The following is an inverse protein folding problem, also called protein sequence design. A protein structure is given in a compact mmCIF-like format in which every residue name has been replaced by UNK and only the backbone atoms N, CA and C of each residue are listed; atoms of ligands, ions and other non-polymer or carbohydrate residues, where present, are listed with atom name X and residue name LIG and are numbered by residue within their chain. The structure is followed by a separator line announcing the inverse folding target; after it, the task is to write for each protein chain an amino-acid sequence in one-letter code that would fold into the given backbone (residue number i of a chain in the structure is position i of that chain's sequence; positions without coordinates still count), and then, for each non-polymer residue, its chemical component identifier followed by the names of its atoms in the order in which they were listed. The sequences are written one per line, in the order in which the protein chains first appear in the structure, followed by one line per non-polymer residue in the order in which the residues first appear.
data_IF_357776216479
#
_entry.id   IF_357776216479
#
_cell.length_a   1.000
_cell.length_b   1.000
_cell.length_c   1.000
_cell.angle_alpha   90.00
_cell.angle_beta   90.00
_cell.angle_gamma   90.00
#
_symmetry.space_group_name_H-M   'P 1'
#
loop_
_entity.id
_entity.type
_entity.pdbx_description
1 polymer ?
#
# COMPACT_ATOMS: atom_id res chain seq x y z
N UNK A 1 14.88 7.01 -12.57
CA UNK A 1 13.35 6.60 -11.82
C UNK A 1 13.03 5.31 -12.45
N UNK A 2 12.87 4.14 -11.61
CA UNK A 2 12.26 2.94 -12.33
C UNK A 2 10.47 2.98 -12.79
N UNK A 3 10.12 2.68 -13.58
CA UNK A 3 8.52 2.60 -14.36
C UNK A 3 7.92 1.02 -13.69
N UNK A 4 6.85 1.18 -13.40
CA UNK A 4 6.16 -0.40 -12.57
C UNK A 4 4.98 -0.24 -13.27
N UNK A 5 4.42 -1.01 -14.20
CA UNK A 5 2.70 -1.21 -14.14
C UNK A 5 2.27 -2.30 -13.35
N UNK A 6 1.41 -1.84 -12.42
CA UNK A 6 0.79 -2.86 -11.19
C UNK A 6 -0.20 -3.80 -12.16
N UNK A 7 -0.70 -3.31 -13.51
CA UNK A 7 -2.03 -4.01 -14.42
C UNK A 7 -1.42 -5.36 -14.85
N UNK A 8 0.20 -5.09 -15.02
CA UNK A 8 0.77 -6.06 -15.82
C UNK A 8 1.29 -7.00 -14.91
N UNK A 9 -0.21 -8.28 -14.56
CA UNK A 9 -0.03 -9.09 -13.82
C UNK A 9 0.98 -10.15 -14.17
N UNK A 10 1.48 -10.85 -15.51
CA UNK A 10 2.00 -11.40 -15.47
C UNK A 10 3.72 -11.56 -15.38
N UNK A 11 3.96 -10.11 -15.21
CA UNK A 11 5.69 -9.76 -15.08
C UNK A 11 5.70 -9.22 -13.56
N UNK A 12 4.51 -8.63 -12.94
CA UNK A 12 4.64 -7.60 -11.91
C UNK A 12 5.18 -8.50 -10.57
N UNK A 13 5.73 -9.63 -10.29
CA UNK A 13 6.33 -10.18 -9.56
C UNK A 13 7.62 -10.20 -9.80
N UNK A 14 7.96 -10.63 -10.77
CA UNK A 14 9.65 -10.46 -11.92
C UNK A 14 10.10 -8.74 -11.69
N UNK A 15 8.67 -8.09 -11.94
CA UNK A 15 9.56 -6.51 -12.14
C UNK A 15 9.94 -6.00 -10.35
N UNK A 16 9.20 -6.61 -9.26
CA UNK A 16 9.40 -6.25 -7.69
C UNK A 16 10.79 -6.78 -7.15
N UNK A 17 10.57 -8.49 -8.11
CA UNK A 17 12.13 -8.64 -7.61
C UNK A 17 13.22 -8.63 -8.04
N UNK A 18 13.27 -7.08 -8.63
CA UNK A 18 14.49 -6.66 -9.16
C UNK A 18 14.72 -5.28 -8.53
N UNK A 19 13.96 -4.70 -7.58
CA UNK A 19 14.26 -3.97 -6.96
C UNK A 19 14.76 -4.07 -5.41
N UNK A 20 16.13 -2.74 -5.54
CA UNK A 20 16.60 -2.96 -4.40
C UNK A 20 16.21 -1.78 -3.54
N UNK A 21 16.60 -1.91 -2.35
CA UNK A 21 16.49 -0.49 -1.38
C UNK A 21 17.05 0.54 -1.62
N UNK A 22 16.22 1.70 -1.57
CA UNK A 22 16.82 3.32 -1.92
C UNK A 22 15.78 3.30 -3.17
N UNK A 23 15.79 2.01 -4.59
CA UNK A 23 15.21 2.38 -5.58
C UNK A 23 13.89 3.67 -5.38
N UNK A 24 14.26 4.74 -6.63
CA UNK A 24 12.92 5.25 -6.47
C UNK A 24 12.34 4.81 -8.15
N UNK A 25 11.13 4.61 -7.33
CA UNK A 25 9.59 3.70 -8.69
C UNK A 25 8.49 4.60 -8.99
N UNK A 26 8.24 5.36 -9.60
CA UNK A 26 6.78 5.15 -10.10
C UNK A 26 5.98 4.35 -10.71
N UNK A 27 4.97 4.20 -9.94
CA UNK A 27 4.23 3.82 -9.92
C UNK A 27 2.91 3.58 -10.91
N UNK A 28 2.13 2.56 -11.95
CA UNK A 28 0.84 2.98 -12.31
C UNK A 28 0.12 1.92 -12.34
N UNK A 29 -1.37 2.33 -12.53
CA UNK A 29 -1.93 1.05 -12.23
C UNK A 29 -3.06 1.12 -11.08
N UNK A 30 -3.53 -0.08 -10.35
CA UNK A 30 -4.52 -0.09 -9.49
C UNK A 30 -3.78 -0.71 -7.89
N UNK A 31 -3.77 0.42 -7.06
CA UNK A 31 -3.37 0.36 -5.62
C UNK A 31 -4.68 0.50 -4.98
N UNK A 32 -4.69 -0.01 -3.67
CA UNK A 32 -6.06 0.16 -2.54
C UNK A 32 -5.35 0.91 -1.32
N UNK A 33 -6.58 1.40 -0.96
CA UNK A 33 -6.27 2.08 0.51
C UNK A 33 -6.70 1.17 1.36
N UNK A 34 -6.08 1.32 2.85
CA UNK A 34 -6.10 0.54 4.13
C UNK A 34 -5.62 1.18 5.04
N UNK A 35 -5.88 1.10 6.35
CA UNK A 35 -5.48 1.75 7.34
C UNK A 35 -6.16 1.03 8.83
N UNK A 36 -5.54 1.62 9.53
CA UNK A 36 -6.16 1.09 11.48
C UNK A 36 -7.19 0.61 11.28
N UNK A 37 -8.40 0.94 10.78
CA UNK A 37 -9.54 0.71 11.54
C UNK A 37 -9.99 -0.39 10.25
N UNK A 38 -9.66 -0.36 8.58
CA UNK A 38 -9.87 -1.64 7.29
C UNK A 38 -9.47 -2.89 8.21
N UNK A 39 -7.82 -2.71 8.51
CA UNK A 39 -6.85 -3.75 9.71
C UNK A 39 -7.22 -4.63 11.04
N UNK A 40 -8.25 -3.90 11.52
CA UNK A 40 -8.75 -4.25 12.65
C UNK A 40 -10.16 -5.48 12.07
N UNK A 41 -10.90 -4.97 11.24
CA UNK A 41 -12.00 -5.34 10.74
C UNK A 41 -11.70 -6.64 10.30
N UNK A 42 -10.54 -6.46 8.59
CA UNK A 42 -10.16 -7.32 8.40
C UNK A 42 -9.63 -8.66 9.26
N UNK A 43 -8.88 -8.38 10.16
CA UNK A 43 -8.28 -9.22 11.03
C UNK A 43 -9.60 -9.81 11.77
N UNK A 44 -10.40 -9.52 12.76
CA UNK A 44 -11.24 -10.09 12.84
C UNK A 44 -12.34 -10.71 12.05
N UNK A 45 -12.75 -10.84 10.88
CA UNK A 45 -12.92 -11.33 9.82
C UNK A 45 -12.09 -12.32 9.56
N UNK A 46 -11.13 -12.66 9.52
CA UNK A 46 -9.62 -13.35 9.07
C UNK A 46 -10.08 -14.69 10.23
N UNK A 47 -10.47 -14.52 10.99
CA UNK A 47 -10.26 -15.34 12.66
C UNK A 47 -11.92 -15.68 12.19
N UNK A 48 -12.38 -15.46 11.81
CA UNK A 48 -13.91 -16.23 11.78
C UNK A 48 -13.86 -16.77 10.28
N UNK A 49 -12.39 -16.56 9.44
CA UNK A 49 -13.02 -17.79 8.16
C UNK A 49 -13.12 -16.66 6.92
N UNK A 50 -13.90 -15.60 7.24
CA UNK A 50 -14.02 -14.94 6.22
C UNK A 50 -13.17 -13.57 5.55
N UNK A 51 -12.70 -13.74 4.03
CA UNK A 51 -11.75 -13.45 3.59
C UNK A 51 -12.14 -11.81 2.52
N UNK A 52 -11.53 -11.13 3.12
CA UNK A 52 -12.46 -9.79 2.21
C UNK A 52 -12.42 -9.62 0.53
N UNK A 53 -13.43 -9.69 0.06
CA UNK A 53 -13.99 -9.67 -1.49
C UNK A 53 -13.47 -8.67 -2.34
N UNK A 54 -13.52 -7.51 -1.52
CA UNK A 54 -12.50 -6.51 -1.93
C UNK A 54 -11.20 -6.07 -2.36
N UNK A 55 -10.50 -7.04 -1.53
CA UNK A 55 -9.31 -6.87 -2.11
C UNK A 55 -8.35 -8.35 -2.88
N UNK A 56 -8.30 -8.20 -3.95
CA UNK A 56 -7.69 -8.98 -4.93
C UNK A 56 -6.76 -9.91 -4.51
N UNK A 57 -6.21 -10.57 -4.96
CA UNK A 57 -4.85 -11.38 -4.79
C UNK A 57 -3.67 -10.37 -5.72
N UNK A 58 -2.47 -10.62 -4.67
CA UNK A 58 -1.60 -9.51 -5.87
C UNK A 58 -1.60 -8.37 -5.65
N UNK A 59 -2.54 -7.63 -4.45
CA UNK A 59 -3.03 -5.98 -3.88
C UNK A 59 -1.60 -5.51 -3.72
N UNK A 60 -1.74 -4.13 -3.92
CA UNK A 60 -0.87 -2.87 -3.42
C UNK A 60 -1.83 -2.51 -2.25
N UNK A 61 -1.10 -2.28 -1.29
CA UNK A 61 -2.29 -1.35 -0.14
C UNK A 61 -1.28 -0.35 0.36
N UNK A 62 -1.96 1.15 0.11
CA UNK A 62 -1.86 2.33 0.19
C UNK A 62 -2.12 2.62 1.53
N UNK A 63 -1.14 2.91 2.37
CA UNK A 63 -1.86 3.41 3.83
C UNK A 63 -2.16 4.45 4.05
N UNK A 64 -3.46 4.60 4.07
CA UNK A 64 -3.94 6.07 3.82
C UNK A 64 -5.78 6.66 3.58
N UNK A 65 -5.88 7.87 3.97
CA UNK A 65 -7.46 7.89 4.37
C UNK A 65 -7.49 9.07 3.35
N UNK A 66 -8.01 9.55 2.80
CA UNK A 66 -7.71 10.72 2.09
C UNK A 66 -8.98 12.00 2.46
N UNK A 67 -8.02 12.85 2.60
CA UNK A 67 -9.68 14.01 2.74
C UNK A 67 -11.00 14.46 1.93
N UNK A 68 -11.86 14.76 2.00
CA UNK A 68 -12.93 15.01 0.82
C UNK A 68 -12.45 15.65 -0.30
N UNK A 69 -13.27 14.97 -1.00
CA UNK A 69 -12.64 15.52 -2.41
C UNK A 69 -13.13 16.35 -3.17
N UNK A 70 -12.50 17.51 -3.54
CA UNK A 70 -12.85 18.45 -3.94
C UNK A 70 -13.27 18.12 -5.54
N UNK A 71 -14.45 19.81 -5.85
CA UNK A 71 -15.40 19.81 -6.91
C UNK A 71 -14.21 19.32 -8.48
N UNK A 72 -14.47 18.57 -9.25
CA UNK A 72 -13.63 18.17 -10.12
C UNK A 72 -12.25 17.41 -10.60
N UNK A 73 -11.93 17.29 -8.84
CA UNK A 73 -10.64 16.13 -8.69
C UNK A 73 -10.93 14.64 -8.32
N UNK A 74 -10.49 14.07 -9.16
CA UNK A 74 -11.15 12.38 -8.29
C UNK A 74 -10.56 11.68 -7.21
N UNK A 75 -9.60 12.68 -6.00
CA UNK A 75 -9.59 12.31 -4.96
C UNK A 75 -9.23 13.77 -4.13
N UNK A 76 -9.48 13.86 -2.75
CA UNK A 76 -8.73 14.65 -1.77
C UNK A 76 -7.38 14.66 -2.08
N UNK A 77 -6.72 15.56 -0.81
CA UNK A 77 -5.23 15.05 -0.52
C UNK A 77 -4.74 13.18 0.33
N UNK A 78 -4.21 13.00 -0.17
CA UNK A 78 -4.52 11.38 -0.04
C UNK A 78 -2.62 11.34 0.36
N UNK A 79 -1.75 11.63 1.79
CA UNK A 79 -1.22 11.69 2.17
C UNK A 79 -0.27 9.99 3.14
N UNK A 80 0.51 9.69 3.46
CA UNK A 80 0.76 8.11 4.33
C UNK A 80 0.46 8.54 4.90
N UNK A 81 0.05 7.42 5.86
CA UNK A 81 -0.35 7.22 7.31
C UNK A 81 1.41 6.24 7.85
N UNK A 82 1.53 6.84 9.00
CA UNK A 82 3.06 5.74 9.75
C UNK A 82 2.54 4.52 9.60
N UNK A 83 3.27 3.59 9.03
CA UNK A 83 2.98 2.61 8.71
C UNK A 83 3.57 1.59 9.98
N UNK A 84 4.23 1.77 11.14
CA UNK A 84 4.41 1.11 12.28
C UNK A 84 2.79 0.89 13.63
N UNK A 85 1.83 1.77 12.76
CA UNK A 85 0.79 1.03 13.23
C UNK A 85 -0.20 -0.05 12.86
N UNK A 86 0.29 -0.58 11.63
CA UNK A 86 -0.08 -1.55 10.90
C UNK A 86 0.79 -2.97 11.33
N UNK A 87 1.64 -2.48 11.94
CA UNK A 87 2.61 -3.75 12.09
C UNK A 87 2.30 -5.14 12.72
N UNK A 88 0.93 -4.76 13.95
CA UNK A 88 0.21 -5.72 14.68
C UNK A 88 -0.40 -6.84 13.77
N UNK A 89 -0.45 -5.95 12.25
CA UNK A 89 -1.14 -6.96 11.31
C UNK A 89 -0.35 -7.40 10.22
N UNK A 90 0.87 -7.61 10.22
CA UNK A 90 1.81 -7.76 9.08
C UNK A 90 1.67 -9.59 9.10
N UNK A 91 1.13 -9.98 9.80
CA UNK A 91 0.91 -11.83 9.02
C UNK A 91 0.37 -12.15 8.11
N UNK A 92 -1.36 -11.05 8.40
CA UNK A 92 -2.26 -11.09 7.51
C UNK A 92 -2.14 -11.03 6.22
N UNK A 93 -1.25 -9.93 5.74
CA UNK A 93 -0.76 -9.50 5.01
C UNK A 93 -0.32 -10.84 3.82
N UNK A 94 0.14 -11.94 4.12
CA UNK A 94 0.31 -13.45 3.68
C UNK A 94 -1.00 -13.71 3.04
N UNK A 95 -1.78 -13.44 4.13
CA UNK A 95 -2.47 -14.68 4.23
C UNK A 95 -3.90 -13.64 2.45
N UNK A 96 -3.78 -12.50 3.18
CA UNK A 96 -4.61 -11.51 1.82
C UNK A 96 -3.62 -11.58 0.45
N UNK A 97 -2.40 -12.79 0.03
CA UNK A 97 -1.53 -12.46 -0.72
C UNK A 97 -1.24 -10.70 -0.92
N UNK A 98 -0.98 -9.99 -0.15
CA UNK A 98 -0.67 -8.75 -0.85
C UNK A 98 0.92 -8.60 -1.28
N UNK A 99 1.23 -8.32 -1.99
CA UNK A 99 2.79 -8.41 -2.75
C UNK A 99 3.44 -6.57 -2.22
N UNK A 100 2.70 -6.05 -1.59
CA UNK A 100 3.56 -4.62 -1.55
C UNK A 100 2.70 -3.77 -0.71
N UNK A 101 3.55 -2.40 0.52
CA UNK A 101 2.27 -2.28 0.75
C UNK A 101 3.17 -0.89 0.88
N UNK A 102 2.62 0.17 0.73
CA UNK A 102 3.38 2.01 1.10
C UNK A 102 2.31 2.82 1.91
N UNK A 103 3.37 3.04 2.29
CA UNK A 103 3.48 3.91 3.82
C UNK A 103 4.78 5.11 4.00
N UNK A 104 4.76 5.48 5.78
CA UNK A 104 5.79 6.48 5.82
C UNK A 104 6.58 6.03 6.85
N UNK A 105 8.00 5.88 7.12
CA UNK A 105 8.23 5.77 8.53
C UNK A 105 9.03 4.29 8.65
N UNK A 106 9.74 3.93 9.30
CA UNK A 106 10.17 2.18 10.06
C UNK A 106 9.00 1.76 10.14
N UNK A 107 9.45 0.35 10.21
CA UNK A 107 8.60 -0.53 10.68
C UNK A 107 9.21 -1.39 11.72
N UNK A 108 8.47 -1.84 13.04
CA UNK A 108 9.02 -2.56 14.09
C UNK A 108 9.95 -3.86 13.15
N UNK A 109 10.77 -4.46 13.84
CA UNK A 109 11.50 -5.52 13.98
C UNK A 109 10.71 -6.58 13.98
N UNK A 110 9.51 -6.39 14.53
CA UNK A 110 8.54 -8.38 14.09
C UNK A 110 7.88 -7.54 12.79
N UNK A 111 7.38 -6.45 12.31
CA UNK A 111 7.39 -6.61 10.92
C UNK A 111 8.15 -6.50 9.82
N UNK A 112 9.12 -5.71 9.86
CA UNK A 112 10.69 -5.93 8.99
C UNK A 112 10.86 -8.06 8.72
N UNK A 113 10.75 -8.46 10.22
CA UNK A 113 11.00 -10.01 10.03
C UNK A 113 9.72 -10.42 8.84
N UNK A 114 8.32 -10.60 9.41
CA UNK A 114 7.83 -11.18 8.38
C UNK A 114 7.40 -10.34 7.40
N UNK A 115 7.89 -9.73 7.09
CA UNK A 115 8.22 -9.00 5.58
C UNK A 115 9.41 -9.41 4.83
N UNK A 116 10.09 -9.80 5.01
CA UNK A 116 11.17 -10.47 4.76
C UNK A 116 10.72 -11.94 4.49
N UNK A 117 10.13 -12.37 5.70
CA UNK A 117 10.05 -14.02 5.14
C UNK A 117 8.88 -14.06 4.59
N UNK A 118 8.16 -13.31 4.07
CA UNK A 118 6.95 -13.43 3.26
C UNK A 118 6.76 -13.05 2.13
N UNK A 119 7.93 -12.51 1.85
CA UNK A 119 8.44 -11.74 0.10
C UNK A 119 7.54 -10.74 0.10
N UNK A 120 7.28 -9.93 1.28
CA UNK A 120 6.44 -8.40 0.70
C UNK A 120 7.46 -7.29 1.41
N UNK A 121 7.38 -6.43 -0.22
CA UNK A 121 7.78 -5.76 -0.34
C UNK A 121 7.28 -4.25 0.19
N UNK A 122 8.28 -3.13 0.38
CA UNK A 122 7.26 -2.41 1.71
C UNK A 122 8.07 -1.22 0.85
N UNK A 123 7.09 -0.24 0.75
CA UNK A 123 7.55 1.11 -0.28
C UNK A 123 7.15 2.52 0.80
N UNK A 124 7.88 3.04 0.57
CA UNK A 124 7.56 4.73 1.31
C UNK A 124 6.58 5.50 0.07
N UNK A 125 6.66 6.99 0.84
CA UNK A 125 6.49 8.07 0.02
C UNK A 125 6.32 9.05 0.47
N UNK A 126 6.17 10.32 0.29
CA UNK A 126 6.57 11.12 0.73
C UNK A 126 5.69 12.10 1.91
N UNK A 127 5.88 12.08 3.66
CA UNK A 127 4.73 12.68 4.29
C UNK A 127 4.60 14.51 3.74
N UNK A 128 3.59 14.57 4.30
CA UNK A 128 3.20 15.86 3.57
C UNK A 128 2.61 16.80 2.54
N UNK A 129 3.15 15.77 1.79
CA UNK A 129 2.92 16.11 0.16
C UNK A 129 1.59 15.30 0.03
N UNK A 130 0.67 15.20 0.56
CA UNK A 130 -0.76 14.59 0.27
C UNK A 130 -1.15 15.04 -1.30
N UNK A 131 -1.78 16.36 -0.68
CA UNK A 131 -2.55 16.77 -2.29
C UNK A 131 -1.32 16.90 -3.44
N UNK A 132 -0.10 16.82 -3.21
CA UNK A 132 1.23 16.23 -4.75
C UNK A 132 0.29 14.56 -5.02
N UNK A 133 0.41 14.40 -3.95
CA UNK A 133 -0.10 12.46 -4.18
C UNK A 133 -1.45 12.21 -4.67
N UNK A 134 -1.90 13.32 -4.59
CA UNK A 134 -3.51 13.02 -5.24
C UNK A 134 -3.30 13.44 -6.87
N UNK A 135 -2.23 14.24 -7.36
CA UNK A 135 -1.98 14.28 -8.89
C UNK A 135 -2.18 13.57 -9.53
N UNK A 136 -1.03 12.15 -8.59
CA UNK A 136 -1.21 10.78 -9.47
C UNK A 136 -2.47 9.89 -9.26
N UNK A 137 -3.27 10.25 -8.93
CA UNK A 137 -4.21 9.35 -8.76
C UNK A 137 -5.19 9.78 -9.70
N UNK A 138 -5.78 9.06 -10.47
CA UNK A 138 -6.76 9.58 -11.71
C UNK A 138 -8.38 8.58 -11.85
N UNK A 139 -8.23 7.76 -10.73
CA UNK A 139 -9.69 7.28 -10.21
C UNK A 139 -9.76 6.75 -8.95
N UNK A 140 -11.03 7.24 -8.32
CA UNK A 140 -10.98 6.77 -6.54
C UNK A 140 -12.14 5.88 -6.84
N UNK A 141 -12.56 4.64 -6.36
CA UNK A 141 -13.49 4.51 -5.86
C UNK A 141 -13.73 3.50 -4.62
N UNK A 142 -14.83 3.61 -3.97
CA UNK A 142 -15.10 3.18 -2.94
C UNK A 142 -15.33 1.61 -3.20
N UNK A 143 -14.71 0.73 -2.72
CA UNK A 143 -14.20 -0.95 -3.19
C UNK A 143 -15.30 -1.70 -1.83
N UNK A 144 -15.16 -1.35 -0.42
CA UNK A 144 -15.46 -2.03 0.81
C UNK A 144 -15.47 -1.25 1.88
N UNK A 145 -16.20 -1.34 2.94
CA UNK A 145 -16.45 -0.81 4.23
C UNK A 145 -16.75 0.97 4.12
N UNK A 146 -17.60 1.29 3.50
CA UNK A 146 -17.99 2.06 3.29
C UNK A 146 -18.83 3.31 3.87
N UNK A 147 -18.97 2.31 5.33
CA UNK A 147 -19.44 3.44 6.24
C UNK A 147 -18.15 4.15 7.25
N UNK A 148 -17.00 3.72 7.19
CA UNK A 148 -15.91 3.98 7.51
C UNK A 148 -16.10 5.50 6.85
N UNK A 149 -16.10 6.23 5.62
CA UNK A 149 -16.04 7.10 5.54
C UNK A 149 -14.13 7.39 4.44
N UNK A 150 -13.64 8.46 5.21
CA UNK A 150 -12.51 8.26 4.73
C UNK A 150 -11.20 7.53 5.25
N UNK A 151 -11.53 6.77 5.90
CA UNK A 151 -10.79 5.41 5.92
C UNK A 151 -11.93 3.86 5.08
N UNK A 152 -12.90 4.07 4.44
CA UNK A 152 -12.85 3.02 3.22
C UNK A 152 -12.29 2.45 2.55
N UNK A 153 -12.37 1.09 2.13
CA UNK A 153 -11.25 0.68 0.81
C UNK A 153 -12.02 1.10 -0.30
N UNK A 154 -10.60 2.04 -1.05
CA UNK A 154 -10.92 2.74 -1.72
C UNK A 154 -9.59 2.16 -2.68
N UNK A 155 -10.66 1.59 -3.97
CA UNK A 155 -9.68 1.44 -5.58
C UNK A 155 -8.87 2.57 -5.65
N UNK A 156 -7.35 3.04 -6.39
CA UNK A 156 -7.23 3.94 -6.73
C UNK A 156 -6.57 3.51 -8.16
N UNK A 157 -6.74 3.84 -9.10
CA UNK A 157 -5.74 3.96 -10.81
C UNK A 157 -4.76 5.19 -10.65
N UNK A 158 -3.65 4.35 -10.36
CA UNK A 158 -2.67 5.52 -10.41
C UNK A 158 -1.97 6.05 -11.35
N UNK A 159 -1.06 6.49 -11.33
CA UNK A 159 0.11 7.28 -12.79
C UNK A 159 1.17 8.03 -12.15
N UNK A 160 2.09 7.46 -12.26
CA UNK A 160 3.35 7.57 -12.14
C UNK A 160 2.81 8.25 -10.47
N UNK A 161 2.79 7.46 -9.71
CA UNK A 161 2.85 7.95 -8.32
C UNK A 161 4.28 7.25 -7.15
N UNK A 162 5.19 8.13 -7.15
CA UNK A 162 6.12 8.07 -6.54
C UNK A 162 6.12 7.81 -5.18
N UNK A 163 7.30 6.55 -5.28
CA UNK A 163 7.33 5.99 -3.95
C UNK A 163 8.78 5.30 -4.02
N UNK A 164 9.40 5.34 -2.79
CA UNK A 164 10.70 4.62 -2.93
C UNK A 164 10.28 3.02 -2.04
N UNK A 165 11.51 2.39 -2.63
CA UNK A 165 11.58 0.76 -1.54
C UNK A 165 12.24 1.06 -0.74
N UNK A 166 11.62 1.00 0.85
CA UNK A 166 12.37 1.25 1.84
C UNK A 166 12.85 -0.56 2.61
N UNK A 167 12.07 -1.62 2.37
CA UNK A 167 12.56 -3.28 2.16
C UNK A 167 12.19 -3.51 0.94
N UNK A 168 13.04 -3.95 0.68
CA UNK A 168 13.56 -5.26 -0.90
C UNK A 168 13.06 -6.48 -0.52
N UNK A 169 13.20 -7.29 -1.37
CA UNK A 169 12.46 -8.67 -1.31
C UNK A 169 14.02 -9.61 -1.07
N UNK A 170 15.30 -8.77 -0.82
CA UNK A 170 16.68 -9.45 -0.51
C UNK A 170 17.00 -9.09 0.16
N UNK A 171 16.14 -8.52 1.73
CA UNK A 171 16.49 -8.03 2.81
C UNK A 171 16.98 -6.71 3.07
N UNK A 172 17.39 -5.67 1.67
CA UNK A 172 17.82 -4.35 1.91
C UNK A 172 16.64 -3.68 2.78
N UNK A 173 17.47 -2.99 3.41
CA UNK A 173 16.79 -1.91 4.52
C UNK A 173 17.46 -0.54 4.22
N UNK A 174 16.58 0.70 4.06
CA UNK A 174 17.24 2.18 3.80
C UNK A 174 16.92 3.01 5.31
N UNK A 175 16.93 2.09 6.61
CA UNK A 175 17.03 2.59 7.72
C UNK A 175 18.19 1.88 8.67
N UNK A 176 18.75 0.84 8.19
CA UNK A 176 20.06 0.55 8.12
C UNK A 176 21.09 1.14 7.74
N UNK A 177 21.95 1.80 8.26
CA UNK A 177 23.64 2.15 7.58
C UNK A 177 23.87 1.29 7.98
#
# INVERSE_FOLDING_TARGET
MIKINLDDKQNLSAQLLKLNAGDRVLLSGTIFTARDAVHKIISENLKNGEKPTYLPTNSIIYYAGPTDTPPGKAIGSIGPTTSVRMDAYAPMMKELQVVATIGKGERSEFAKKVFSQDKILYFITTGGCGALLSSSVKNAQVVGLDHLGCESVKKLTVENFPVTVAYDLHEGDIFND
#
